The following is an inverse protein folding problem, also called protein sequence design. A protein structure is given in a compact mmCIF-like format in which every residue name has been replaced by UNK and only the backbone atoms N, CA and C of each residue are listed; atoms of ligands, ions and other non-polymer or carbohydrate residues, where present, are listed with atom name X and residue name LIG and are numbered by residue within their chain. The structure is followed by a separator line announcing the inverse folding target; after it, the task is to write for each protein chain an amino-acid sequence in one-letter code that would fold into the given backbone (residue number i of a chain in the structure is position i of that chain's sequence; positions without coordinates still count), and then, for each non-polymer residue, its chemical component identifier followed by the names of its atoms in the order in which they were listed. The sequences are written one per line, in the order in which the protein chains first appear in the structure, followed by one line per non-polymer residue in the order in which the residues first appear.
data_IF_774403145146
#
_entry.id   IF_774403145146
#
_cell.length_a   1.000
_cell.length_b   1.000
_cell.length_c   1.000
_cell.angle_alpha   90.00
_cell.angle_beta   90.00
_cell.angle_gamma   90.00
#
_symmetry.space_group_name_H-M   'P 1'
#
loop_
_entity.id
_entity.type
_entity.pdbx_description
1 polymer ?
#
# COMPACT_ATOMS: atom_id res chain seq x y z
N UNK A 1 -21.57 -0.43 -26.05
CA UNK A 1 -20.05 0.05 -25.09
C UNK A 1 -20.65 0.48 -24.69
N UNK A 2 -21.68 1.25 -23.74
CA UNK A 2 -22.08 1.46 -22.26
C UNK A 2 -22.75 0.94 -21.45
N UNK A 3 -23.31 -0.51 -22.62
CA UNK A 3 -23.91 -1.36 -21.33
C UNK A 3 -22.82 -2.41 -21.26
N UNK A 4 -21.46 -2.64 -22.19
CA UNK A 4 -20.45 -3.56 -21.13
C UNK A 4 -19.21 -3.01 -20.59
N UNK A 5 -19.39 -1.50 -20.46
CA UNK A 5 -18.70 -0.58 -19.19
C UNK A 5 -19.21 -0.93 -17.72
N UNK A 6 -20.66 -0.47 -18.02
CA UNK A 6 -21.49 -0.68 -16.87
C UNK A 6 -21.36 -2.61 -15.98
N UNK A 7 -20.92 -3.31 -16.92
CA UNK A 7 -20.52 -4.55 -16.46
C UNK A 7 -19.36 -4.57 -15.32
N UNK A 8 -18.27 -4.20 -16.28
CA UNK A 8 -16.53 -4.34 -15.95
C UNK A 8 -16.95 -3.02 -14.67
N UNK A 9 -17.20 -2.23 -14.39
CA UNK A 9 -17.28 -1.29 -13.23
C UNK A 9 -18.23 -1.59 -12.27
N UNK A 10 -18.84 -2.58 -11.70
CA UNK A 10 -19.92 -2.92 -10.84
C UNK A 10 -19.54 -3.72 -9.45
N UNK A 11 -19.94 -2.99 -8.83
CA UNK A 11 -18.90 -3.18 -6.97
C UNK A 11 -18.52 -4.43 -7.10
N UNK A 12 -19.48 -5.74 -7.64
CA UNK A 12 -18.54 -6.85 -7.39
C UNK A 12 -17.76 -6.87 -8.03
N UNK A 13 -17.21 -6.58 -9.18
CA UNK A 13 -16.10 -6.14 -9.98
C UNK A 13 -15.16 -5.53 -8.41
N UNK A 14 -14.96 -4.23 -8.36
CA UNK A 14 -13.76 -3.66 -7.16
C UNK A 14 -14.48 -4.64 -6.16
N UNK A 15 -15.28 -5.08 -5.36
CA UNK A 15 -15.20 -5.87 -4.07
C UNK A 15 -13.87 -7.04 -4.53
N UNK A 16 -14.04 -7.64 -5.62
CA UNK A 16 -13.37 -8.63 -6.00
C UNK A 16 -11.44 -8.98 -6.27
N UNK A 17 -11.47 -7.38 -6.51
CA UNK A 17 -10.33 -7.11 -6.97
C UNK A 17 -9.63 -6.37 -5.34
N UNK A 18 -10.15 -5.47 -4.86
CA UNK A 18 -9.99 -5.48 -3.00
C UNK A 18 -9.74 -6.77 -2.39
N UNK A 19 -10.89 -7.74 -2.08
CA UNK A 19 -10.40 -8.80 -1.60
C UNK A 19 -9.10 -9.28 -1.88
N UNK A 20 -9.08 -9.60 -3.45
CA UNK A 20 -7.53 -10.05 -3.78
C UNK A 20 -6.34 -9.29 -3.19
N UNK A 21 -6.44 -8.34 -3.71
CA UNK A 21 -5.30 -7.75 -2.37
C UNK A 21 -5.09 -7.41 -1.12
N UNK A 22 -6.36 -7.68 -0.15
CA UNK A 22 -6.61 -8.15 1.07
C UNK A 22 -5.79 -9.55 0.80
N UNK A 23 -6.21 -10.52 0.46
CA UNK A 23 -5.24 -12.17 0.20
C UNK A 23 -4.13 -11.83 -0.35
N UNK A 24 -3.27 -11.10 -1.33
CA UNK A 24 -2.16 -11.42 -1.78
C UNK A 24 -1.35 -10.55 -0.39
N UNK A 25 -1.80 -9.63 0.52
CA UNK A 25 -1.18 -9.12 1.30
C UNK A 25 -0.89 -10.54 2.82
N UNK A 26 -1.97 -10.60 3.12
CA UNK A 26 -1.73 -11.73 4.06
C UNK A 26 -1.09 -13.56 4.15
N UNK A 27 -1.33 -13.75 2.18
CA UNK A 27 -0.61 -14.80 2.28
C UNK A 27 0.94 -14.40 1.34
N UNK A 28 1.02 -13.51 0.85
CA UNK A 28 2.04 -13.20 0.38
C UNK A 28 2.99 -12.14 0.79
N UNK A 29 2.61 -11.21 0.97
CA UNK A 29 3.64 -10.03 1.34
C UNK A 29 3.97 -9.94 2.97
N UNK A 30 2.75 -10.73 3.74
CA UNK A 30 3.32 -11.31 4.90
C UNK A 30 4.76 -11.69 5.13
N UNK A 31 5.40 -12.57 4.09
CA UNK A 31 5.87 -13.99 4.59
C UNK A 31 6.92 -13.01 3.92
N UNK A 32 8.46 -12.84 4.31
CA UNK A 32 9.79 -12.49 3.31
C UNK A 32 10.37 -11.04 3.62
N UNK A 33 10.94 -10.35 2.76
CA UNK A 33 11.60 -9.16 2.71
C UNK A 33 11.65 -8.93 1.33
N UNK A 34 10.62 -7.57 1.24
CA UNK A 34 9.86 -7.60 -0.32
C UNK A 34 10.20 -6.00 -0.35
N UNK A 35 11.02 -5.39 0.67
CA UNK A 35 12.30 -4.16 0.27
C UNK A 35 12.79 -4.43 -0.98
N UNK A 36 13.51 -5.55 -1.47
CA UNK A 36 14.25 -5.52 -2.42
C UNK A 36 13.48 -5.91 -3.40
N UNK A 37 12.28 -6.34 -3.50
CA UNK A 37 11.35 -6.83 -4.72
C UNK A 37 10.72 -5.43 -5.29
N UNK A 38 10.43 -4.96 -4.77
CA UNK A 38 10.12 -3.28 -5.48
C UNK A 38 10.34 -3.11 -6.96
N UNK A 39 10.67 -3.25 -7.07
CA UNK A 39 11.82 -3.25 -9.15
C UNK A 39 10.69 -4.30 -9.73
N UNK A 40 10.01 -5.25 -8.87
CA UNK A 40 9.88 -6.62 -9.49
C UNK A 40 8.26 -6.21 -10.02
N UNK A 41 7.63 -5.73 -8.51
CA UNK A 41 6.54 -5.29 -8.48
C UNK A 41 6.13 -4.18 -9.26
N UNK A 42 6.87 -2.96 -9.22
CA UNK A 42 6.79 -2.20 -10.69
C UNK A 42 6.64 -2.82 -12.05
N UNK A 43 7.70 -3.66 -12.12
CA UNK A 43 7.56 -3.88 -13.38
C UNK A 43 6.42 -5.46 -13.60
N UNK A 44 5.67 -5.82 -12.57
CA UNK A 44 4.17 -6.08 -12.22
C UNK A 44 3.38 -5.37 -12.75
N UNK A 45 3.28 -4.51 -12.08
CA UNK A 45 2.10 -3.18 -12.41
C UNK A 45 2.41 -2.73 -13.82
N UNK A 46 3.58 -2.52 -14.63
CA UNK A 46 3.31 -1.89 -16.36
C UNK A 46 3.04 -3.01 -16.68
N UNK A 47 3.22 -4.72 -16.79
CA UNK A 47 3.45 -5.46 -17.56
C UNK A 47 1.28 -5.70 -17.13
N UNK A 48 1.01 -6.06 -15.81
CA UNK A 48 -0.73 -5.57 -15.71
C UNK A 48 -1.30 -4.67 -16.59
N UNK A 49 -0.70 -3.76 -16.69
CA UNK A 49 -1.17 -2.30 -17.38
C UNK A 49 -1.75 -2.74 -18.60
N UNK A 50 -0.27 -3.37 -18.97
CA UNK A 50 -0.54 -3.01 -20.50
C UNK A 50 -0.87 -4.36 -20.83
N UNK A 51 -1.33 -5.61 -20.32
CA UNK A 51 -1.56 -6.66 -20.84
C UNK A 51 -3.21 -6.22 -21.20
N UNK A 52 -4.03 -5.80 -19.38
CA UNK A 52 -5.31 -5.82 -19.30
C UNK A 52 -5.84 -4.40 -20.22
N UNK A 53 -5.22 -3.71 -20.41
CA UNK A 53 -5.56 -2.99 -20.89
C UNK A 53 -5.61 -3.00 -22.69
N UNK A 54 -4.47 -3.87 -23.20
CA UNK A 54 -4.72 -4.20 -24.53
C UNK A 54 -5.75 -5.50 -24.94
N UNK A 55 -5.76 -6.32 -23.73
CA UNK A 55 -7.07 -7.19 -23.82
C UNK A 55 -8.50 -6.78 -23.82
N UNK A 56 -8.93 -5.72 -22.94
CA UNK A 56 -10.31 -4.65 -22.71
C UNK A 56 -9.95 -4.40 -24.29
N UNK A 57 -9.31 -3.57 -25.01
CA UNK A 57 -9.01 -2.74 -26.17
C UNK A 57 -9.68 -3.72 -27.37
N UNK A 58 -8.79 -5.16 -27.06
CA UNK A 58 -9.70 -6.21 -28.50
C UNK A 58 -10.33 -6.68 -27.84
N UNK A 59 -11.30 -7.05 -26.99
CA UNK A 59 -12.12 -8.24 -26.51
C UNK A 59 -13.32 -7.21 -26.58
N UNK A 60 -13.39 -6.01 -26.24
CA UNK A 60 -14.92 -5.08 -25.77
C UNK A 60 -14.55 -4.02 -26.63
N UNK A 61 -13.72 -3.84 -27.84
CA UNK A 61 -13.80 -2.51 -29.06
C UNK A 61 -13.56 -1.37 -28.03
N UNK A 62 -13.29 -1.29 -26.57
CA UNK A 62 -13.09 -0.10 -25.61
C UNK A 62 -11.75 0.58 -26.76
N UNK A 63 -12.25 2.05 -26.57
CA UNK A 63 -10.96 3.26 -26.70
C UNK A 63 -9.98 2.36 -25.54
N UNK A 64 -8.77 3.16 -25.80
CA UNK A 64 -7.36 2.88 -25.24
C UNK A 64 -7.72 4.04 -24.43
N UNK A 65 -8.34 5.07 -24.16
CA UNK A 65 -8.83 5.55 -22.98
C UNK A 65 -9.35 5.20 -22.11
N UNK A 66 -10.54 4.33 -22.55
CA UNK A 66 -11.77 3.68 -21.56
C UNK A 66 -11.11 2.07 -20.98
N UNK A 67 -10.19 1.97 -21.97
CA UNK A 67 -9.67 0.98 -21.30
C UNK A 67 -8.32 1.34 -20.16
N UNK A 68 -7.99 1.75 -20.18
CA UNK A 68 -6.53 2.32 -19.07
C UNK A 68 -7.67 2.57 -18.14
N UNK A 69 -9.06 3.71 -17.89
CA UNK A 69 -9.62 4.17 -17.11
C UNK A 69 -9.72 3.11 -16.03
N UNK A 70 -10.61 1.60 -16.68
CA UNK A 70 -11.25 0.95 -15.90
C UNK A 70 -10.22 -0.23 -15.47
N UNK A 71 -8.79 -0.46 -16.00
CA UNK A 71 -7.91 -0.89 -15.47
C UNK A 71 -7.26 0.10 -13.99
N UNK A 72 -6.86 0.90 -14.13
CA UNK A 72 -6.81 1.86 -13.00
C UNK A 72 -7.40 1.80 -12.00
N UNK A 73 -8.88 1.95 -12.61
CA UNK A 73 -10.03 1.92 -11.48
C UNK A 73 -9.81 0.23 -10.50
N UNK A 74 -10.30 -0.63 -11.25
CA UNK A 74 -9.49 -2.26 -10.32
C UNK A 74 -8.34 -2.04 -9.65
N UNK A 75 -7.47 -1.23 -10.43
CA UNK A 75 -6.04 -1.41 -9.72
C UNK A 75 -5.89 -0.38 -8.55
N UNK A 76 -6.91 0.69 -8.31
CA UNK A 76 -6.97 1.42 -7.19
C UNK A 76 -7.65 0.57 -6.36
N UNK A 77 -8.60 0.33 -6.68
CA UNK A 77 -9.61 -0.63 -5.70
C UNK A 77 -8.81 -2.40 -4.96
N UNK A 78 -7.76 -2.48 -5.81
CA UNK A 78 -7.23 -3.70 -5.13
C UNK A 78 -5.76 -2.71 -4.31
N UNK A 79 -5.37 -2.08 -4.73
CA UNK A 79 -3.90 -1.10 -3.71
C UNK A 79 -4.74 -1.12 -2.14
N UNK A 80 -6.04 -0.15 -2.23
CA UNK A 80 -6.63 0.18 -1.10
C UNK A 80 -6.71 -0.82 -0.48
N UNK A 81 -7.51 -2.21 -0.76
CA UNK A 81 -7.90 -3.36 -0.10
C UNK A 81 -6.42 -3.75 0.24
N UNK A 82 -5.29 -3.97 -0.36
CA UNK A 82 -4.18 -4.32 0.07
C UNK A 82 -3.46 -3.48 1.39
N UNK A 83 -3.54 -1.93 1.01
CA UNK A 83 -3.13 -0.83 1.93
C UNK A 83 -3.51 -1.02 3.31
N UNK A 84 -5.19 -1.20 3.20
CA UNK A 84 -5.91 -1.09 4.65
C UNK A 84 -5.34 -2.31 5.20
N UNK A 85 -5.28 -3.52 4.66
CA UNK A 85 -5.34 -5.04 5.23
C UNK A 85 -3.70 -4.95 5.99
N UNK A 86 -2.53 -4.12 5.23
CA UNK A 86 -0.89 -4.41 6.09
C UNK A 86 -1.32 -2.95 6.93
N UNK A 87 -2.19 -1.81 7.28
CA UNK A 87 -2.43 -1.08 8.17
C UNK A 87 -2.75 -1.71 9.37
N UNK A 88 -3.78 -2.36 9.02
CA UNK A 88 -4.53 -3.06 9.82
C UNK A 88 -3.45 -3.77 11.08
N UNK A 89 -2.72 -4.55 10.08
CA UNK A 89 -2.30 -5.52 10.74
C UNK A 89 -1.08 -5.45 11.25
N UNK A 90 -0.55 -3.63 10.91
CA UNK A 90 0.54 -3.47 11.17
C UNK A 90 0.28 -2.49 12.79
N UNK A 91 -0.94 -2.44 12.48
CA UNK A 91 -1.60 -1.01 13.98
C UNK A 91 -2.16 -1.83 15.25
N UNK A 92 -2.72 -3.43 14.89
CA UNK A 92 -2.99 -4.36 15.83
C UNK A 92 -2.29 -5.63 16.26
N UNK A 93 -1.73 -6.46 14.97
CA UNK A 93 -1.33 -7.54 15.12
C UNK A 93 -0.02 -7.61 15.22
N UNK A 94 0.71 -6.58 14.82
CA UNK A 94 2.34 -6.40 14.70
C UNK A 94 2.85 -6.63 15.51
N UNK A 95 3.77 -7.33 16.39
CA UNK A 95 4.76 -7.86 17.09
C UNK A 95 5.31 -6.44 17.86
N UNK A 96 5.46 -5.82 17.02
CA UNK A 96 6.12 -4.10 17.63
C UNK A 96 5.14 -3.66 18.10
N UNK A 97 3.94 -3.75 18.33
CA UNK A 97 2.87 -2.91 19.10
C UNK A 97 3.02 -2.73 20.17
N UNK A 98 4.01 -3.80 21.12
CA UNK A 98 4.09 -3.99 22.36
C UNK A 98 4.77 -2.51 22.98
N UNK A 99 5.31 -2.03 21.85
CA UNK A 99 6.17 -0.91 22.17
C UNK A 99 5.68 0.49 22.04
N UNK A 100 5.94 1.28 23.17
CA UNK A 100 5.15 2.56 22.95
C UNK A 100 5.83 3.38 21.59
N UNK A 101 4.89 4.38 20.86
CA UNK A 101 5.91 5.46 20.28
C UNK A 101 4.52 5.96 19.73
N UNK A 102 4.71 6.98 19.09
CA UNK A 102 3.54 7.39 18.08
C UNK A 102 2.96 7.04 16.63
N UNK A 103 1.92 7.21 16.62
CA UNK A 103 1.07 6.06 16.07
C UNK A 103 0.94 6.23 14.59
N UNK A 104 1.94 7.62 14.15
CA UNK A 104 2.46 7.86 12.45
C UNK A 104 3.83 6.71 12.39
N UNK A 105 4.27 6.59 13.42
CA UNK A 105 5.70 5.51 13.58
C UNK A 105 5.53 4.19 13.49
N UNK A 106 4.15 3.45 13.97
CA UNK A 106 3.36 2.68 13.76
C UNK A 106 2.70 2.25 11.97
N UNK A 107 2.59 3.36 11.47
CA UNK A 107 2.26 3.11 10.03
C UNK A 107 3.00 3.24 8.97
N UNK A 108 3.80 4.26 8.94
CA UNK A 108 5.13 4.50 8.14
C UNK A 108 6.26 5.37 8.33
N UNK A 109 7.34 4.83 7.88
CA UNK A 109 8.36 5.20 8.69
C UNK A 109 9.08 6.83 7.80
N UNK A 110 7.92 7.32 7.35
CA UNK A 110 7.31 8.97 7.33
C UNK A 110 7.82 9.82 8.44
N UNK A 111 7.03 9.63 10.00
CA UNK A 111 7.90 9.93 10.62
C UNK A 111 9.26 10.24 11.42
N UNK A 112 10.10 8.88 10.95
CA UNK A 112 11.09 9.27 11.16
C UNK A 112 12.01 9.99 9.84
N UNK A 113 11.50 9.83 8.97
CA UNK A 113 11.95 10.45 7.87
C UNK A 113 11.61 12.29 7.85
N UNK A 114 10.37 12.50 8.37
CA UNK A 114 10.15 14.16 8.51
C UNK A 114 10.92 14.64 10.15
N UNK A 115 11.27 13.49 10.73
CA UNK A 115 12.01 14.09 12.03
C UNK A 115 13.91 14.41 11.64
N UNK A 116 14.22 13.56 10.67
CA UNK A 116 15.61 13.75 9.88
C UNK A 116 15.32 15.08 8.93
N UNK A 117 14.41 15.85 8.38
CA UNK A 117 14.77 17.11 7.71
C UNK A 117 15.08 17.60 8.65
N UNK A 118 15.50 17.97 9.73
CA UNK A 118 15.37 19.00 10.61
C UNK A 118 16.96 18.77 11.36
N UNK A 119 17.73 17.83 11.06
CA UNK A 119 19.11 17.31 11.32
C UNK A 119 19.47 17.67 12.67
N UNK A 120 19.16 19.07 12.80
CA UNK A 120 19.77 19.93 14.81
C UNK A 120 19.35 19.67 15.63
N UNK A 121 18.01 19.05 15.15
CA UNK A 121 17.02 18.67 16.27
C UNK A 121 16.53 17.26 16.35
N UNK A 122 16.92 16.39 15.88
CA UNK A 122 16.38 14.68 15.66
C UNK A 122 17.09 14.21 17.20
N UNK A 123 18.18 14.77 17.85
CA UNK A 123 18.60 14.44 19.14
C UNK A 123 17.54 14.83 20.24
N UNK A 124 16.98 16.02 20.31
CA UNK A 124 15.62 16.79 21.24
C UNK A 124 14.76 16.34 20.80
N UNK A 125 14.40 15.53 19.50
CA UNK A 125 13.39 14.92 19.75
C UNK A 125 12.79 13.56 19.89
N UNK A 126 14.40 12.91 19.76
CA UNK A 126 14.34 11.18 20.48
C UNK A 126 13.99 11.57 22.04
N UNK A 127 15.00 12.77 23.00
CA UNK A 127 14.93 12.87 23.76
C UNK A 127 13.50 13.13 24.36
N UNK A 128 13.11 13.99 23.78
CA UNK A 128 11.40 14.34 24.37
C UNK A 128 10.52 13.08 23.75
N UNK A 129 10.72 12.34 23.50
CA UNK A 129 9.53 10.81 22.97
C UNK A 129 10.89 9.93 24.19
N UNK A 130 11.22 9.66 24.39
CA UNK A 130 12.20 9.07 25.70
C UNK A 130 11.31 9.38 27.03
N UNK A 131 11.30 10.84 27.01
CA UNK A 131 10.52 11.70 28.19
C UNK A 131 9.28 11.25 28.49
N UNK A 132 8.70 11.05 27.14
CA UNK A 132 6.74 10.80 27.26
C UNK A 132 6.67 9.41 26.67
N UNK A 133 7.14 8.32 26.20
CA UNK A 133 7.00 6.78 26.61
C UNK A 133 7.95 5.72 26.80
N UNK A 134 9.02 6.34 27.82
CA UNK A 134 10.28 5.74 28.66
C UNK A 134 11.39 5.49 27.55
N UNK A 135 12.24 4.83 28.55
CA UNK A 135 13.22 4.04 28.13
C UNK A 135 13.20 3.11 26.57
N UNK A 136 12.35 2.92 26.17
CA UNK A 136 11.95 2.22 24.71
C UNK A 136 11.65 2.79 23.91
N UNK A 137 11.79 3.07 22.38
CA UNK A 137 10.24 3.62 21.98
C UNK A 137 10.77 3.35 20.28
N UNK A 138 9.37 3.21 19.85
CA UNK A 138 9.83 2.83 18.53
C UNK A 138 9.91 3.77 17.49
N UNK A 139 11.18 3.92 17.02
CA UNK A 139 11.40 5.00 16.36
C UNK A 139 11.69 4.33 14.45
N UNK A 140 10.78 4.89 13.69
CA UNK A 140 11.29 4.50 12.11
C UNK A 140 12.69 4.18 11.61
N UNK A 141 12.96 3.15 10.85
CA UNK A 141 14.19 3.16 10.04
C UNK A 141 14.39 5.22 9.93
N UNK A 142 15.88 5.32 10.09
CA UNK A 142 16.58 6.17 9.98
C UNK A 142 17.63 6.06 9.31
N UNK A 143 18.01 6.63 7.61
CA UNK A 143 18.41 6.01 6.42
C UNK A 143 18.55 7.03 5.57
#
# INVERSE_FOLDING_TARGET
MLLTEAHLETRQAFGAAFMLGVLVHIFILRKGEWDLWTVKLIKAWATYEVTVSLFLTQLYSFSVWQALSVTNKWFTSFVTGLSISILTYRAFFHRLNRFPGPFLARLSTFYATYLTVDEEHMYLEVQKLHEKYGDIVRIGKLT
#
